data_IF_250263835155
#
_entry.id   IF_250263835155
#
_cell.length_a   1.000
_cell.length_b   1.000
_cell.length_c   1.000
_cell.angle_alpha   90.00
_cell.angle_beta   90.00
_cell.angle_gamma   90.00
#
_symmetry.space_group_name_H-M   'P 1'
#
loop_
_entity.id
_entity.type
_entity.pdbx_description
1 polymer ?
#
# COMPACT_ATOMS: atom_id res chain seq x y z
N UNK A 1 36.37 44.78 -32.86
CA UNK A 1 35.32 44.70 -33.33
C UNK A 1 35.10 42.85 -32.94
N UNK A 2 34.87 43.20 -32.24
CA UNK A 2 33.94 41.94 -31.49
C UNK A 2 33.10 42.44 -29.97
N UNK A 3 32.15 42.12 -30.59
CA UNK A 3 30.61 42.70 -29.59
C UNK A 3 30.57 41.85 -28.08
N UNK A 4 30.80 42.41 -27.09
CA UNK A 4 30.23 41.65 -25.89
C UNK A 4 28.61 41.47 -25.73
N UNK A 5 28.18 40.25 -25.58
CA UNK A 5 26.81 39.76 -25.62
C UNK A 5 26.43 39.87 -23.91
N UNK A 6 26.91 41.19 -23.29
CA UNK A 6 26.06 41.00 -21.85
C UNK A 6 24.22 40.54 -22.41
N UNK A 7 23.74 39.36 -21.87
CA UNK A 7 22.41 38.98 -21.66
C UNK A 7 21.91 39.14 -20.34
N UNK A 8 21.80 40.29 -20.07
CA UNK A 8 20.82 40.89 -18.48
C UNK A 8 19.58 39.86 -19.21
N UNK A 9 19.36 38.90 -18.81
CA UNK A 9 17.68 38.48 -18.23
C UNK A 9 17.21 38.70 -17.26
N UNK A 10 17.10 40.09 -16.84
CA UNK A 10 16.24 40.68 -15.83
C UNK A 10 14.80 39.84 -15.87
N UNK A 11 14.52 38.79 -15.67
CA UNK A 11 13.22 38.05 -15.61
C UNK A 11 12.68 39.07 -14.53
N UNK A 12 11.71 40.12 -14.37
CA UNK A 12 10.99 40.66 -13.36
C UNK A 12 9.73 39.49 -13.59
N UNK A 13 10.17 39.10 -12.20
CA UNK A 13 9.44 38.56 -11.46
C UNK A 13 8.32 39.06 -10.77
N UNK A 14 7.13 39.69 -11.81
CA UNK A 14 5.29 39.94 -11.53
C UNK A 14 5.65 39.14 -10.49
N UNK A 15 5.47 39.60 -8.74
CA UNK A 15 4.65 39.20 -7.90
C UNK A 15 3.50 38.83 -8.30
N UNK A 16 3.25 37.66 -8.02
CA UNK A 16 2.27 37.00 -8.46
C UNK A 16 1.76 37.10 -6.54
N UNK A 17 0.48 37.15 -6.96
CA UNK A 17 -0.21 37.71 -4.95
C UNK A 17 0.19 36.07 -4.34
N UNK A 18 0.62 36.30 -2.97
CA UNK A 18 1.07 35.12 -2.14
C UNK A 18 0.56 34.07 -2.38
N UNK A 19 0.72 33.02 -3.38
CA UNK A 19 -0.28 31.43 -2.93
C UNK A 19 0.50 31.18 -2.14
N UNK A 20 -0.27 30.63 -0.98
CA UNK A 20 -0.01 29.81 0.09
C UNK A 20 -0.38 28.59 -0.35
N UNK A 21 0.58 27.49 -1.03
CA UNK A 21 0.42 26.24 -1.19
C UNK A 21 0.13 25.35 0.14
N UNK A 22 -0.91 24.95 -0.17
CA UNK A 22 -0.53 23.61 1.49
C UNK A 22 -0.59 22.09 0.73
N UNK A 23 0.80 21.33 1.70
CA UNK A 23 0.74 20.10 1.18
C UNK A 23 -0.03 19.83 1.84
N UNK A 24 -0.04 18.36 1.12
CA UNK A 24 -0.65 17.38 1.97
C UNK A 24 0.46 16.43 3.10
N UNK A 25 1.36 17.31 3.74
CA UNK A 25 2.50 16.56 4.51
C UNK A 25 2.76 17.51 5.81
N UNK A 26 2.66 16.36 6.54
CA UNK A 26 3.02 16.62 7.78
C UNK A 26 5.05 16.57 8.39
N UNK A 27 5.10 17.61 8.96
CA UNK A 27 6.48 17.45 9.41
C UNK A 27 6.67 16.34 10.76
N UNK A 28 7.88 15.66 10.48
CA UNK A 28 7.91 14.23 11.37
C UNK A 28 9.18 15.09 12.28
N UNK A 29 8.84 15.00 13.84
CA UNK A 29 10.06 15.44 14.85
C UNK A 29 10.50 14.06 15.77
N UNK A 30 11.40 13.75 16.03
CA UNK A 30 11.92 12.95 16.71
C UNK A 30 13.50 13.37 17.46
N UNK A 31 13.62 13.17 18.76
CA UNK A 31 14.49 13.24 19.26
C UNK A 31 15.96 12.88 18.27
N UNK A 32 16.62 13.91 18.81
CA UNK A 32 17.82 13.52 18.28
C UNK A 32 19.39 12.69 19.33
N UNK A 33 18.42 11.47 19.36
CA UNK A 33 19.29 10.38 19.71
C UNK A 33 20.46 9.38 19.28
N UNK A 34 21.50 9.47 20.61
CA UNK A 34 22.86 8.45 20.25
C UNK A 34 21.94 7.14 20.27
N UNK A 35 22.12 6.26 19.02
CA UNK A 35 22.21 5.19 19.28
C UNK A 35 22.65 4.12 19.03
N UNK A 36 22.92 2.99 19.42
CA UNK A 36 23.69 1.83 19.09
C UNK A 36 23.05 0.85 17.90
N UNK A 37 23.72 1.01 16.46
CA UNK A 37 23.37 0.10 15.50
C UNK A 37 24.50 -1.13 15.00
N UNK A 38 23.78 -2.63 15.02
CA UNK A 38 24.66 -3.15 14.08
C UNK A 38 25.20 -3.27 12.79
N UNK A 39 26.23 -3.26 12.14
CA UNK A 39 26.89 -2.88 11.12
C UNK A 39 26.99 -4.40 10.38
N UNK A 40 26.25 -4.45 9.14
CA UNK A 40 27.07 -6.11 8.20
C UNK A 40 27.02 -5.64 6.69
N UNK A 41 28.12 -5.97 5.85
CA UNK A 41 28.02 -6.48 4.71
C UNK A 41 26.37 -6.75 4.32
N UNK A 42 26.71 -5.88 3.19
CA UNK A 42 25.46 -6.25 2.14
C UNK A 42 25.46 -7.26 1.06
N UNK A 43 25.64 -8.55 1.06
CA UNK A 43 25.37 -9.67 0.46
C UNK A 43 24.51 -9.50 -1.04
N UNK A 44 23.14 -10.33 -0.88
CA UNK A 44 22.75 -9.94 -1.58
C UNK A 44 21.15 -9.52 -1.22
N UNK A 45 20.14 -9.81 -2.16
CA UNK A 45 18.34 -9.49 -1.42
C UNK A 45 17.81 -10.53 -0.49
N UNK A 46 18.87 -11.84 -0.85
CA UNK A 46 17.70 -13.21 -0.22
C UNK A 46 18.35 -13.08 1.36
N UNK A 47 20.23 -13.07 1.21
CA UNK A 47 20.47 -12.23 2.72
C UNK A 47 19.83 -11.19 3.65
N UNK A 48 19.31 -10.05 2.56
CA UNK A 48 18.61 -9.32 3.67
C UNK A 48 17.33 -9.46 3.94
N UNK A 49 16.66 -10.56 3.20
CA UNK A 49 15.23 -10.99 3.42
C UNK A 49 15.69 -12.02 4.40
N UNK A 50 16.23 -12.61 4.63
CA UNK A 50 16.82 -14.17 5.47
C UNK A 50 16.51 -13.34 7.15
N UNK A 51 17.99 -12.07 7.34
CA UNK A 51 18.12 -11.28 8.08
C UNK A 51 16.57 -10.67 8.68
N UNK A 52 15.38 -10.11 7.60
CA UNK A 52 14.51 -9.83 8.53
C UNK A 52 13.35 -10.51 8.95
N UNK A 53 13.44 -12.21 8.24
CA UNK A 53 12.46 -13.27 8.99
C UNK A 53 13.32 -14.05 9.77
N UNK A 54 14.18 -13.69 10.32
CA UNK A 54 15.46 -14.30 11.40
C UNK A 54 14.53 -13.33 12.62
N UNK A 55 15.04 -11.92 12.54
CA UNK A 55 14.52 -11.02 13.39
C UNK A 55 13.38 -9.96 13.78
N UNK A 56 12.18 -10.73 13.08
CA UNK A 56 11.05 -9.63 12.12
C UNK A 56 10.97 -9.17 13.79
N UNK A 57 10.91 -9.60 14.44
CA UNK A 57 10.22 -9.22 15.83
C UNK A 57 10.80 -8.36 16.95
N UNK A 58 12.23 -8.61 16.57
CA UNK A 58 13.25 -7.81 17.99
C UNK A 58 14.41 -6.39 16.89
N UNK A 59 14.42 -6.77 15.56
CA UNK A 59 15.11 -6.11 14.71
C UNK A 59 14.15 -5.38 13.87
N UNK A 60 14.62 -3.90 13.20
CA UNK A 60 14.97 -3.41 12.24
C UNK A 60 16.05 -3.35 11.31
N UNK A 61 15.72 -3.73 9.72
CA UNK A 61 17.05 -3.88 8.88
C UNK A 61 16.80 -2.41 7.76
N UNK A 62 17.92 -2.11 7.95
CA UNK A 62 18.25 -0.91 6.70
C UNK A 62 19.22 -0.87 6.17
N UNK A 63 19.05 -1.42 4.62
CA UNK A 63 20.18 -1.36 3.83
C UNK A 63 20.62 0.24 3.44
N UNK A 64 22.23 1.02 3.55
CA UNK A 64 22.66 1.65 3.24
C UNK A 64 23.74 1.34 2.50
N UNK A 65 23.57 1.82 1.25
CA UNK A 65 24.76 1.24 0.16
C UNK A 65 25.08 -0.15 0.10
N UNK A 66 26.35 -0.65 0.87
CA UNK A 66 26.90 -1.85 0.55
C UNK A 66 27.29 -2.22 2.04
N UNK A 67 26.39 -1.79 3.02
CA UNK A 67 25.99 -2.23 4.27
C UNK A 67 24.56 -2.29 4.88
N UNK A 68 24.26 -3.17 6.05
CA UNK A 68 23.19 -3.41 6.50
C UNK A 68 23.62 -2.85 7.83
N UNK A 69 22.54 -1.55 8.02
CA UNK A 69 22.20 -1.25 9.70
C UNK A 69 21.06 -2.35 10.67
N UNK A 70 21.27 -2.44 11.19
CA UNK A 70 20.23 -3.29 12.15
C UNK A 70 20.16 -2.06 13.58
N UNK A 71 18.73 -2.35 13.68
CA UNK A 71 18.40 -1.33 15.24
C UNK A 71 17.45 -2.68 16.20
N UNK A 72 18.12 -2.80 17.41
CA UNK A 72 16.84 -3.49 18.41
C UNK A 72 15.82 -2.43 18.27
N UNK A 73 14.71 -3.03 17.97
CA UNK A 73 13.23 -2.37 18.37
C UNK A 73 12.88 -3.01 20.04
N UNK A 74 13.06 -4.33 20.19
CA UNK A 74 12.55 -4.46 21.26
C UNK A 74 13.53 -4.18 22.97
N UNK A 75 13.02 -4.28 23.45
CA UNK A 75 13.44 -4.42 24.68
C UNK A 75 14.51 -5.51 24.89
N UNK A 76 15.53 -5.42 25.26
CA UNK A 76 16.50 -6.34 25.85
C UNK A 76 17.18 -7.36 24.44
N UNK A 77 17.29 -6.72 23.25
CA UNK A 77 17.28 -7.98 22.63
C UNK A 77 18.96 -7.15 22.08
N UNK A 78 19.76 -8.25 22.09
CA UNK A 78 21.14 -7.97 21.67
C UNK A 78 21.45 -7.31 20.18
N UNK A 79 22.70 -6.14 20.32
CA UNK A 79 22.58 -5.56 18.81
C UNK A 79 23.19 -6.80 17.90
N UNK A 80 22.93 -7.11 16.47
CA UNK A 80 23.07 -7.88 15.16
C UNK A 80 23.59 -7.12 14.17
N UNK A 81 25.26 -7.94 14.41
CA UNK A 81 26.07 -7.02 13.25
C UNK A 81 27.19 -7.87 13.49
N UNK A 82 28.26 -7.72 12.55
CA UNK A 82 29.34 -7.93 12.45
C UNK A 82 30.56 -7.14 13.39
N UNK A 83 29.63 -5.87 13.02
CA UNK A 83 30.33 -4.63 14.09
C UNK A 83 29.23 -3.54 14.94
N UNK A 84 29.74 -3.05 15.58
CA UNK A 84 28.79 -1.68 16.16
C UNK A 84 29.02 -0.71 16.17
N UNK A 85 28.48 0.32 15.75
CA UNK A 85 28.54 1.70 15.58
C UNK A 85 27.32 2.74 16.35
N UNK A 86 28.09 3.64 17.10
CA UNK A 86 27.21 4.63 17.87
C UNK A 86 26.79 5.57 16.52
N UNK A 87 25.20 5.67 16.11
CA UNK A 87 24.94 6.74 14.87
C UNK A 87 23.42 7.86 16.10
N UNK A 88 23.90 9.27 15.58
CA UNK A 88 23.32 10.41 15.49
C UNK A 88 22.10 10.59 14.80
N UNK A 89 20.67 10.31 15.35
CA UNK A 89 19.68 9.80 14.81
C UNK A 89 19.55 11.29 13.29
N UNK A 90 19.94 12.38 13.95
CA UNK A 90 20.39 13.97 12.80
C UNK A 90 20.40 13.83 11.58
N UNK A 91 22.02 12.78 11.98
CA UNK A 91 22.52 12.35 11.05
C UNK A 91 22.55 11.57 9.86
N UNK A 92 21.48 10.72 10.12
CA UNK A 92 20.98 9.60 9.65
C UNK A 92 19.55 9.54 9.34
N UNK A 93 19.04 10.39 8.02
CA UNK A 93 17.27 11.13 8.35
C UNK A 93 16.71 9.39 7.52
N UNK A 94 17.85 8.70 6.85
CA UNK A 94 16.95 7.59 6.18
C UNK A 94 16.66 6.11 6.90
N UNK A 95 18.05 6.00 7.73
CA UNK A 95 17.62 5.11 8.75
C UNK A 95 16.07 5.67 9.90
N UNK A 96 16.48 7.19 10.52
CA UNK A 96 14.76 7.65 10.99
C UNK A 96 13.78 7.27 10.00
N UNK A 97 13.79 7.65 8.77
CA UNK A 97 12.55 7.28 7.79
C UNK A 97 12.44 5.67 7.98
N UNK A 98 13.17 4.55 8.02
CA UNK A 98 12.67 3.73 8.18
C UNK A 98 12.08 2.90 10.03
N UNK A 99 12.72 3.68 10.64
CA UNK A 99 12.44 3.73 12.13
C UNK A 99 10.87 3.91 12.23
N UNK A 100 10.71 5.23 11.60
CA UNK A 100 8.91 6.07 11.86
C UNK A 100 8.43 4.88 11.23
N UNK A 101 8.82 4.47 9.87
CA UNK A 101 7.84 3.51 8.57
C UNK A 101 7.59 2.29 9.94
N UNK A 102 8.78 1.72 10.49
CA UNK A 102 8.28 0.77 11.19
C UNK A 102 7.44 0.92 12.63
N UNK A 103 7.48 2.11 13.31
CA UNK A 103 6.65 2.59 14.39
C UNK A 103 5.34 2.71 14.10
N UNK A 104 5.00 3.08 12.56
CA UNK A 104 3.60 3.34 11.67
C UNK A 104 3.39 2.08 11.59
N UNK A 105 3.75 1.25 11.13
CA UNK A 105 3.49 -0.01 10.31
C UNK A 105 2.46 -0.91 12.41
N UNK A 106 3.81 -0.68 13.08
CA UNK A 106 3.22 -1.81 14.20
C UNK A 106 1.99 -0.72 14.62
N UNK A 107 1.75 0.79 15.16
CA UNK A 107 0.48 1.29 15.36
C UNK A 107 -0.56 0.72 14.46
N UNK A 108 -0.62 0.77 13.04
CA UNK A 108 -1.72 0.55 12.29
C UNK A 108 -1.83 -1.18 12.32
N UNK A 109 -1.70 -1.74 12.82
CA UNK A 109 -1.57 -3.38 12.93
C UNK A 109 -1.93 -3.05 14.43
N UNK A 110 -1.85 -2.91 15.74
CA UNK A 110 -1.82 -2.72 16.73
C UNK A 110 -3.70 -2.14 16.95
N UNK A 111 -4.18 -1.23 15.70
CA UNK A 111 -5.63 -0.83 15.46
C UNK A 111 -6.17 -1.51 14.60
N UNK A 112 -5.67 -3.39 14.12
CA UNK A 112 -6.22 -3.92 13.32
C UNK A 112 -6.83 -3.56 12.13
N UNK A 113 -5.43 -2.38 11.50
CA UNK A 113 -5.79 -1.78 9.91
C UNK A 113 -5.41 -3.33 8.89
N UNK A 114 -5.82 -3.26 7.86
CA UNK A 114 -5.44 -4.01 6.93
C UNK A 114 -4.31 -3.11 6.31
N UNK A 115 -3.27 -3.70 6.57
CA UNK A 115 -1.70 -2.86 5.88
C UNK A 115 -1.65 -3.92 4.04
N UNK A 116 -1.00 -2.92 3.33
CA UNK A 116 -0.92 -3.47 2.58
C UNK A 116 0.49 -3.61 1.87
N UNK A 117 0.98 -2.68 1.97
CA UNK A 117 2.51 -2.62 1.55
C UNK A 117 3.43 -1.43 2.62
N UNK A 118 4.53 -1.78 2.48
CA UNK A 118 5.76 -1.33 2.94
C UNK A 118 6.51 0.35 3.10
N UNK A 119 6.67 0.68 1.97
CA UNK A 119 6.62 1.55 1.29
C UNK A 119 6.38 2.07 -0.42
N UNK A 120 5.68 3.06 -0.15
CA UNK A 120 5.13 3.65 0.72
C UNK A 120 3.79 2.76 1.72
N UNK A 121 3.75 3.28 2.91
CA UNK A 121 2.73 2.49 3.62
C UNK A 121 1.19 2.78 3.12
N UNK A 122 0.84 1.59 2.51
CA UNK A 122 -0.60 1.43 2.33
C UNK A 122 -1.58 0.80 3.42
N UNK A 123 -2.64 1.29 3.68
CA UNK A 123 -3.33 1.11 4.61
C UNK A 123 -4.99 0.97 4.27
N UNK A 124 -6.07 0.36 4.58
CA UNK A 124 -7.41 0.00 4.38
C UNK A 124 -7.94 0.93 5.68
N UNK A 125 -8.89 1.33 5.51
CA UNK A 125 -9.94 2.07 7.14
C UNK A 125 -10.31 0.81 6.80
N UNK A 126 -11.54 1.05 8.26
CA UNK A 126 -11.76 -0.19 8.80
C UNK A 126 -13.24 -0.31 7.94
N UNK A 127 -13.52 -2.08 7.21
CA UNK A 127 -14.42 -2.36 6.39
C UNK A 127 -15.86 -2.07 6.84
N UNK A 128 -15.62 -2.34 8.26
CA UNK A 128 -17.37 -2.61 9.12
C UNK A 128 -17.59 -0.66 9.55
N UNK A 129 -17.09 0.28 9.39
CA UNK A 129 -17.40 1.81 9.51
C UNK A 129 -17.35 2.27 8.37
N UNK A 130 -16.37 1.85 7.50
CA UNK A 130 -15.74 2.96 6.29
C UNK A 130 -16.27 2.71 5.15
N UNK A 131 -17.11 1.23 4.75
CA UNK A 131 -17.52 0.65 3.42
C UNK A 131 -18.37 1.85 2.92
N UNK A 132 -17.86 2.68 1.84
CA UNK A 132 -18.86 3.21 0.87
C UNK A 132 -19.63 2.68 0.41
N UNK A 133 -19.55 1.50 0.41
CA UNK A 133 -21.49 0.68 -0.53
C UNK A 133 -21.89 0.55 0.70
N UNK A 134 -21.79 -0.02 1.77
CA UNK A 134 -22.91 -0.10 2.92
C UNK A 134 -23.65 1.44 3.20
N UNK A 135 -22.95 2.35 2.81
CA UNK A 135 -23.68 3.49 2.93
C UNK A 135 -24.64 4.09 2.12
N UNK A 136 -24.63 3.55 0.66
CA UNK A 136 -25.20 4.27 -0.11
C UNK A 136 -26.33 3.07 -0.37
N UNK A 137 -26.12 1.65 0.00
CA UNK A 137 -27.44 0.90 0.55
C UNK A 137 -28.86 0.94 0.75
N UNK A 138 -28.69 1.73 2.22
CA UNK A 138 -30.32 1.80 3.41
C UNK A 138 -31.40 2.63 2.41
N UNK A 139 -30.85 3.52 1.46
CA UNK A 139 -31.95 4.10 0.83
C UNK A 139 -33.02 3.28 -0.17
N UNK A 140 -32.47 1.66 -0.56
CA UNK A 140 -32.65 0.94 -1.33
C UNK A 140 -33.23 0.23 -0.74
N UNK A 141 -33.49 -0.10 0.74
CA UNK A 141 -33.56 -1.32 2.00
C UNK A 141 -32.96 -2.28 1.33
N UNK A 142 -31.35 -1.73 1.16
CA UNK A 142 -30.61 -3.31 1.04
C UNK A 142 -29.65 -2.84 1.85
N UNK A 143 -28.62 -4.60 2.19
CA UNK A 143 -27.06 -4.43 2.95
C UNK A 143 -26.14 -4.52 1.95
N UNK A 144 -25.16 -4.04 2.19
CA UNK A 144 -24.04 -4.62 1.67
C UNK A 144 -23.42 -6.32 1.93
N UNK A 145 -23.29 -6.74 1.58
CA UNK A 145 -22.83 -8.16 2.01
C UNK A 145 -21.24 -8.25 2.24
N UNK A 146 -20.66 -8.96 2.98
CA UNK A 146 -19.08 -8.74 3.85
C UNK A 146 -18.32 -9.02 2.64
N UNK A 147 -18.29 -9.92 1.88
CA UNK A 147 -17.47 -9.90 0.87
C UNK A 147 -17.51 -8.93 -0.33
N UNK A 148 -18.18 -7.77 -0.48
CA UNK A 148 -18.28 -6.97 -1.66
C UNK A 148 -18.27 -5.54 -0.33
N UNK A 149 -17.24 -4.61 -0.76
CA UNK A 149 -17.09 -3.50 -0.34
C UNK A 149 -16.57 -1.96 -1.31
N UNK A 150 -16.17 -1.28 -1.01
CA UNK A 150 -15.14 -0.01 -1.01
C UNK A 150 -14.74 0.41 -0.36
N UNK A 151 -14.14 1.23 0.32
CA UNK A 151 -13.60 0.90 1.37
C UNK A 151 -12.21 2.69 1.20
N UNK A 152 -11.86 3.81 1.51
CA UNK A 152 -10.97 4.40 1.84
C UNK A 152 -9.55 3.42 2.06
N UNK A 153 -8.48 4.01 1.11
CA UNK A 153 -7.15 3.33 0.84
C UNK A 153 -6.23 4.72 1.61
N UNK A 154 -5.64 4.30 2.48
CA UNK A 154 -4.68 5.65 2.44
C UNK A 154 -2.82 5.10 2.23
N UNK A 155 -2.27 6.05 1.72
CA UNK A 155 -1.33 5.83 1.11
C UNK A 155 -0.10 6.82 2.10
N UNK A 156 0.66 6.54 2.98
CA UNK A 156 1.40 7.16 3.61
C UNK A 156 3.17 6.98 3.75
N UNK A 157 3.49 8.28 2.64
CA UNK A 157 5.21 8.37 1.99
C UNK A 157 5.88 9.07 3.65
N UNK A 158 6.80 8.22 3.68
CA UNK A 158 7.78 8.93 4.77
C UNK A 158 8.87 9.31 3.66
N UNK A 159 9.04 10.42 3.82
CA UNK A 159 10.24 11.32 2.84
C UNK A 159 11.33 12.31 3.97
N UNK A 160 12.21 11.89 3.52
CA UNK A 160 13.19 13.34 3.35
C UNK A 160 13.27 14.27 2.72
N UNK A 161 12.87 15.56 3.44
CA UNK A 161 12.49 16.79 2.14
C UNK A 161 13.56 18.10 2.72
N UNK A 162 14.43 18.62 1.50
CA UNK A 162 14.76 19.98 1.16
C UNK A 162 13.69 21.36 1.41
N UNK A 163 13.04 22.09 1.91
CA UNK A 163 12.81 23.36 1.24
C UNK A 163 14.01 24.40 1.79
N UNK A 164 13.67 25.49 0.63
CA UNK A 164 14.79 26.60 0.25
C UNK A 164 15.18 26.92 1.59
N UNK A 165 16.24 27.04 1.74
CA UNK A 165 17.27 27.93 2.83
C UNK A 165 16.76 27.09 4.81
N UNK A 166 16.69 25.56 4.47
CA UNK A 166 15.95 24.56 5.47
C UNK A 166 16.64 23.44 4.93
N UNK A 167 17.14 23.45 6.59
CA UNK A 167 18.10 21.92 6.65
C UNK A 167 16.85 20.89 5.81
N UNK A 168 17.63 19.50 5.87
CA UNK A 168 16.76 18.31 5.71
C UNK A 168 16.09 17.95 6.67
N UNK A 169 14.62 17.29 6.48
CA UNK A 169 14.08 17.20 8.00
C UNK A 169 13.27 15.68 7.12
N UNK A 170 12.47 14.74 7.93
CA UNK A 170 11.88 14.13 7.63
C UNK A 170 10.25 14.94 7.42
N UNK A 171 9.13 14.29 6.78
CA UNK A 171 7.88 14.19 6.92
C UNK A 171 6.96 13.06 6.63
N UNK A 172 5.37 13.27 6.47
CA UNK A 172 5.06 11.88 6.46
C UNK A 172 3.77 12.66 5.10
N UNK A 173 4.07 12.40 3.46
CA UNK A 173 3.28 12.84 2.81
C UNK A 173 1.72 11.92 2.75
N UNK A 174 0.82 12.48 2.87
CA UNK A 174 -0.39 11.66 3.06
C UNK A 174 -1.44 11.17 1.72
N UNK A 175 -1.70 10.20 1.12
CA UNK A 175 -2.84 10.20 0.12
C UNK A 175 -3.86 9.78 0.55
N UNK A 176 -5.16 10.19 0.19
CA UNK A 176 -6.05 9.29 0.17
C UNK A 176 -7.04 8.93 -1.20
N UNK A 177 -7.18 7.66 -1.27
CA UNK A 177 -7.94 6.88 -2.64
C UNK A 177 -9.14 6.21 -2.27
N UNK A 178 -9.62 5.47 -2.56
CA UNK A 178 -10.48 4.55 -2.75
C UNK A 178 -9.95 2.77 -2.75
N UNK A 179 -10.20 1.52 -2.33
CA UNK A 179 -10.09 0.34 -2.90
C UNK A 179 -11.26 -0.23 -2.73
N UNK A 180 -11.59 -0.75 -3.71
CA UNK A 180 -12.85 -2.49 -4.11
C UNK A 180 -11.98 -3.50 -3.79
N UNK A 181 -12.87 -4.49 -3.32
CA UNK A 181 -12.49 -5.48 -2.23
C UNK A 181 -14.01 -6.18 -3.08
N UNK A 182 -13.45 -7.68 -3.65
CA UNK A 182 -14.67 -8.70 -4.05
C UNK A 182 -13.74 -9.93 -3.07
N UNK A 183 -14.19 -10.58 -2.00
CA UNK A 183 -13.42 -10.83 -1.30
C UNK A 183 -14.31 -12.78 -1.72
N UNK A 184 -15.07 -13.15 -1.64
CA UNK A 184 -15.52 -14.63 -2.33
C UNK A 184 -14.26 -14.75 -2.83
N UNK A 185 -14.24 -16.65 -3.09
CA UNK A 185 -13.75 -17.19 -4.10
C UNK A 185 -14.39 -17.13 -5.18
N UNK A 186 -14.17 -17.60 -6.28
CA UNK A 186 -14.41 -17.96 -7.48
C UNK A 186 -15.41 -18.95 -7.63
N UNK A 187 -15.43 -20.13 -6.79
CA UNK A 187 -16.54 -21.02 -6.43
C UNK A 187 -17.24 -20.72 -5.97
N UNK A 188 -17.85 -19.73 -4.91
CA UNK A 188 -18.31 -19.02 -4.22
C UNK A 188 -18.97 -18.22 -5.33
N UNK A 189 -18.79 -17.52 -5.93
CA UNK A 189 -19.64 -16.65 -6.76
C UNK A 189 -20.21 -17.60 -8.08
N UNK A 190 -19.82 -18.35 -8.41
CA UNK A 190 -20.61 -19.15 -9.38
C UNK A 190 -21.79 -20.13 -8.72
N UNK A 191 -21.61 -20.51 -7.53
CA UNK A 191 -22.34 -20.78 -6.87
C UNK A 191 -24.09 -19.87 -6.55
N UNK A 192 -23.52 -18.21 -6.27
CA UNK A 192 -24.56 -17.60 -6.63
C UNK A 192 -24.95 -16.89 -8.25
N UNK A 193 -24.31 -17.63 -8.81
CA UNK A 193 -24.59 -17.18 -10.40
C UNK A 193 -23.93 -15.81 -10.94
N UNK A 194 -22.72 -15.32 -10.49
CA UNK A 194 -22.43 -14.64 -10.91
C UNK A 194 -20.70 -15.79 -11.44
N UNK A 195 -20.48 -15.73 -12.95
CA UNK A 195 -19.56 -16.35 -13.61
C UNK A 195 -18.65 -15.38 -13.70
N UNK A 196 -17.26 -15.81 -13.82
CA UNK A 196 -15.90 -15.69 -13.54
C UNK A 196 -15.63 -15.10 -15.11
N UNK A 197 -16.17 -16.11 -16.14
CA UNK A 197 -15.83 -15.42 -17.18
C UNK A 197 -15.56 -14.75 -18.03
N UNK A 198 -14.24 -13.86 -18.66
CA UNK A 198 -14.16 -13.24 -18.74
C UNK A 198 -13.57 -12.16 -18.15
N UNK A 199 -13.32 -12.44 -16.74
CA UNK A 199 -12.53 -11.85 -15.70
C UNK A 199 -11.41 -12.35 -15.53
N UNK A 200 -10.54 -11.05 -14.92
CA UNK A 200 -8.99 -11.32 -14.57
C UNK A 200 -9.10 -11.85 -13.08
N UNK A 201 -8.33 -13.34 -12.65
CA UNK A 201 -8.32 -13.65 -11.07
C UNK A 201 -7.40 -13.88 -10.51
N UNK A 202 -6.74 -14.00 -9.30
CA UNK A 202 -5.65 -13.50 -8.50
C UNK A 202 -5.31 -14.89 -7.42
N UNK A 203 -4.44 -15.40 -7.66
CA UNK A 203 -4.30 -16.21 -5.88
C UNK A 203 -4.10 -15.39 -4.64
N UNK A 204 -4.39 -15.63 -3.50
CA UNK A 204 -4.07 -14.85 -2.67
C UNK A 204 -2.60 -15.32 -2.26
N UNK A 205 -1.24 -14.31 -1.80
CA UNK A 205 -0.15 -14.80 -1.58
C UNK A 205 0.46 -14.38 -0.14
N UNK A 206 0.52 -14.71 0.94
CA UNK A 206 1.01 -14.13 2.30
C UNK A 206 2.33 -13.53 1.97
N UNK A 207 2.39 -12.63 2.82
CA UNK A 207 3.54 -11.39 3.15
C UNK A 207 4.61 -12.32 4.42
N UNK A 208 5.18 -12.07 3.55
CA UNK A 208 7.04 -12.74 4.90
C UNK A 208 6.45 -11.58 5.81
N UNK A 209 5.83 -10.63 6.27
CA UNK A 209 5.89 -9.55 7.11
C UNK A 209 4.49 -10.32 7.61
N UNK A 210 4.03 -10.51 8.57
CA UNK A 210 2.95 -11.14 9.44
C UNK A 210 2.14 -9.86 9.84
N UNK A 211 2.70 -8.90 9.47
CA UNK A 211 1.26 -7.34 9.82
C UNK A 211 0.60 -7.23 8.63
N UNK A 212 1.53 -7.52 7.35
CA UNK A 212 1.11 -7.04 5.96
C UNK A 212 -0.22 -8.11 5.44
N UNK A 213 -1.20 -7.55 4.89
CA UNK A 213 -1.72 -8.35 4.36
C UNK A 213 -1.87 -9.70 3.37
N UNK A 214 -1.83 -10.54 2.85
CA UNK A 214 -1.67 -11.29 1.71
C UNK A 214 -2.23 -10.51 0.29
N UNK A 215 -1.39 -10.16 -1.04
CA UNK A 215 -1.04 -9.49 -1.44
C UNK A 215 -1.60 -10.55 -3.31
N UNK A 216 -2.59 -10.22 -4.33
CA UNK A 216 -2.89 -10.74 -5.22
C UNK A 216 -1.64 -10.76 -5.99
N UNK A 217 -1.43 -12.01 -6.27
CA UNK A 217 -0.66 -12.65 -7.72
C UNK A 217 -1.68 -13.03 -8.45
N UNK A 218 -1.66 -12.16 -10.00
CA UNK A 218 -2.76 -12.28 -10.76
C UNK A 218 -2.21 -13.47 -11.90
N UNK A 219 -3.15 -14.27 -12.14
CA UNK A 219 -2.79 -15.52 -12.75
C UNK A 219 -3.34 -15.25 -14.03
N UNK A 220 -4.37 -14.98 -14.71
CA UNK A 220 -4.76 -14.85 -16.13
C UNK A 220 -6.37 -14.26 -16.19
N UNK A 221 -6.57 -14.34 -17.26
CA UNK A 221 -8.21 -14.20 -17.46
C UNK A 221 -9.00 -15.49 -17.86
N UNK A 222 -9.82 -15.97 -17.08
CA UNK A 222 -11.04 -16.95 -17.25
C UNK A 222 -11.33 -17.05 -18.61
N UNK A 223 -11.47 -17.96 -19.12
CA UNK A 223 -12.03 -18.44 -20.63
C UNK A 223 -13.18 -18.97 -20.41
N UNK A 224 -12.81 -19.90 -19.56
CA UNK A 224 -14.26 -21.08 -19.26
C UNK A 224 -14.05 -21.87 -18.24
N UNK A 225 -15.09 -22.46 -17.82
CA UNK A 225 -15.32 -23.26 -16.71
C UNK A 225 -15.27 -24.60 -17.01
N UNK A 226 -14.89 -25.76 -16.58
CA UNK A 226 -15.18 -27.05 -16.03
C UNK A 226 -14.90 -28.17 -15.36
N UNK A 227 -16.48 -28.32 -14.29
CA UNK A 227 -16.65 -28.18 -13.22
C UNK A 227 -16.05 -27.09 -12.05
N UNK A 228 -15.55 -27.64 -10.87
CA UNK A 228 -14.51 -26.25 -10.26
C UNK A 228 -13.28 -25.94 -10.83
N UNK A 229 -12.93 -26.27 -12.22
CA UNK A 229 -11.53 -26.16 -12.53
C UNK A 229 -11.91 -24.78 -13.63
N UNK A 230 -11.06 -23.39 -13.74
CA UNK A 230 -10.76 -22.85 -14.70
C UNK A 230 -9.68 -22.68 -15.32
N UNK A 231 -10.28 -22.28 -16.99
CA UNK A 231 -9.57 -22.54 -17.85
C UNK A 231 -8.83 -20.96 -18.15
N UNK A 232 -7.70 -20.56 -18.28
CA UNK A 232 -6.81 -19.36 -17.78
C UNK A 232 -6.60 -18.89 -19.66
N UNK A 233 -7.02 -17.90 -20.20
CA UNK A 233 -6.28 -17.02 -21.11
C UNK A 233 -5.47 -16.01 -20.43
N UNK A 234 -4.63 -15.22 -21.53
CA UNK A 234 -3.38 -14.67 -21.21
C UNK A 234 -2.62 -14.78 -19.66
N UNK A 235 -2.27 -16.19 -19.29
CA UNK A 235 -1.83 -17.08 -18.52
C UNK A 235 -0.37 -16.53 -18.31
N UNK A 236 0.08 -16.32 -17.16
CA UNK A 236 1.45 -15.70 -16.50
C UNK A 236 1.88 -17.04 -15.87
N UNK A 237 3.46 -16.94 -15.74
CA UNK A 237 3.75 -18.39 -15.39
C UNK A 237 3.54 -19.45 -16.21
N UNK A 238 2.65 -19.55 -17.40
CA UNK A 238 2.34 -20.91 -17.61
C UNK A 238 1.04 -21.57 -17.09
N UNK A 239 0.65 -21.13 -16.72
CA UNK A 239 -0.42 -21.47 -15.18
C UNK A 239 -1.84 -21.30 -16.27
N UNK A 240 -2.11 -22.63 -16.71
CA UNK A 240 -3.02 -22.33 -17.82
C UNK A 240 -4.55 -22.82 -17.18
N UNK A 241 -4.93 -23.28 -15.98
CA UNK A 241 -5.81 -23.74 -15.28
C UNK A 241 -5.55 -23.79 -13.87
N UNK A 242 -6.61 -22.83 -13.15
CA UNK A 242 -6.89 -23.20 -11.27
C UNK A 242 -8.43 -23.73 -10.83
N UNK A 243 -8.07 -24.23 -9.51
CA UNK A 243 -9.23 -24.60 -8.96
C UNK A 243 -9.75 -22.99 -8.55
N UNK A 244 -11.58 -22.95 -8.45
CA UNK A 244 -12.31 -22.53 -8.78
C UNK A 244 -12.03 -21.51 -7.06
N UNK A 245 -11.99 -22.41 -5.98
CA UNK A 245 -11.64 -22.05 -4.65
C UNK A 245 -10.54 -21.35 -4.49
N UNK A 246 -9.51 -21.67 -4.70
CA UNK A 246 -8.01 -20.87 -4.58
C UNK A 246 -8.11 -19.73 -5.33
N UNK A 247 -8.73 -19.00 -6.38
CA UNK A 247 -8.69 -18.00 -6.38
C UNK A 247 -10.12 -16.99 -6.86
N UNK A 248 -9.71 -15.83 -6.76
CA UNK A 248 -10.23 -14.37 -6.89
C UNK A 248 -10.85 -13.62 -7.77
N UNK A 249 -12.09 -13.02 -8.54
CA UNK A 249 -11.89 -12.24 -9.24
C UNK A 249 -10.70 -10.82 -9.11
N UNK A 250 -10.06 -10.52 -9.79
CA UNK A 250 -9.53 -9.22 -9.54
C UNK A 250 -10.62 -7.89 -9.03
N UNK A 251 -10.39 -7.19 -8.38
CA UNK A 251 -11.42 -6.08 -8.08
C UNK A 251 -11.26 -5.17 -8.58
N UNK A 252 -11.35 -4.92 -9.70
CA UNK A 252 -11.44 -4.23 -10.93
C UNK A 252 -12.84 -3.27 -11.02
N UNK A 253 -13.11 -2.44 -11.69
CA UNK A 253 -14.34 -1.37 -11.59
C UNK A 253 -15.20 -2.44 -12.73
N UNK A 254 -14.71 -2.72 -13.82
CA UNK A 254 -15.62 -3.45 -14.39
C UNK A 254 -15.86 -5.17 -13.46
N UNK A 255 -15.01 -5.92 -13.51
CA UNK A 255 -15.57 -7.25 -12.06
C UNK A 255 -16.22 -6.56 -10.98
N UNK A 256 -16.28 -5.77 -10.32
CA UNK A 256 -16.91 -4.71 -9.08
C UNK A 256 -18.32 -4.68 -9.80
N UNK A 257 -18.41 -4.02 -10.64
CA UNK A 257 -19.83 -3.09 -11.29
C UNK A 257 -20.79 -4.79 -11.75
N UNK A 258 -19.68 -5.63 -12.43
CA UNK A 258 -20.37 -7.05 -13.11
C UNK A 258 -20.99 -7.69 -11.61
N UNK A 259 -20.17 -7.93 -10.22
CA UNK A 259 -21.10 -8.09 -9.31
C UNK A 259 -22.36 -7.49 -8.69
N UNK A 260 -22.18 -6.17 -8.60
CA UNK A 260 -23.42 -5.02 -8.54
C UNK A 260 -24.91 -5.53 -9.36
N UNK A 261 -24.25 -5.84 -10.98
CA UNK A 261 -25.33 -5.63 -11.37
C UNK A 261 -25.85 -7.19 -11.53
N UNK A 262 -25.35 -8.37 -10.96
CA UNK A 262 -25.83 -9.83 -10.89
C UNK A 262 -26.65 -9.57 -9.50
N UNK A 263 -26.16 -8.85 -8.65
CA UNK A 263 -26.71 -8.86 -7.11
C UNK A 263 -28.03 -7.90 -6.61
N UNK A 264 -27.81 -7.09 -7.03
CA UNK A 264 -28.57 -6.03 -7.38
C UNK A 264 -29.73 -5.49 -8.61
N UNK A 265 -29.33 -6.31 -9.10
CA UNK A 265 -30.28 -5.99 -10.35
C UNK A 265 -30.94 -5.25 -11.16
N UNK A 266 -31.96 -5.17 -11.14
CA UNK A 266 -32.97 -3.94 -11.40
C UNK A 266 -32.26 -2.35 -10.97
N UNK A 267 -31.98 -2.21 -9.38
CA UNK A 267 -31.20 -1.38 -8.99
C UNK A 267 -29.76 -1.12 -9.23
N UNK A 268 -29.40 -1.77 -9.36
CA UNK A 268 -27.97 -1.94 -9.48
C UNK A 268 -27.09 -0.35 -10.22
N UNK A 269 -28.13 -0.14 -11.59
CA UNK A 269 -27.62 1.05 -12.14
C UNK A 269 -27.55 2.46 -10.77
N UNK A 270 -29.24 2.41 -10.61
CA UNK A 270 -29.16 3.78 -9.25
C UNK A 270 -27.93 3.46 -7.88
N UNK A 271 -27.48 2.21 -7.29
CA UNK A 271 -26.38 2.00 -6.53
C UNK A 271 -25.30 2.21 -7.05
N UNK A 272 -24.88 2.04 -8.70
CA UNK A 272 -23.81 2.59 -9.16
C UNK A 272 -23.22 4.06 -9.14
N UNK A 273 -24.36 4.21 -9.38
CA UNK A 273 -24.53 6.06 -9.77
C UNK A 273 -24.45 6.56 -8.04
N UNK A 274 -25.12 6.61 -7.05
CA UNK A 274 -25.27 6.88 -5.78
C UNK A 274 -23.63 6.46 -5.31
N UNK A 275 -22.98 5.24 -5.62
CA UNK A 275 -21.82 5.36 -4.68
C UNK A 275 -20.95 6.36 -5.88
N UNK A 276 -21.10 6.49 -7.09
CA UNK A 276 -20.11 7.43 -7.36
C UNK A 276 -20.18 8.52 -7.45
N UNK A 277 -21.44 9.06 -6.50
CA UNK A 277 -21.60 9.78 -6.33
C UNK A 277 -20.77 10.53 -4.57
N UNK A 278 -20.70 9.53 -3.71
CA UNK A 278 -19.84 9.83 -2.89
C UNK A 278 -18.59 9.12 -2.99
N UNK A 279 -18.21 8.31 -3.72
CA UNK A 279 -16.57 8.56 -4.29
C UNK A 279 -16.32 9.76 -4.13
N UNK A 280 -16.93 10.86 -5.30
CA UNK A 280 -16.44 12.47 -5.71
C UNK A 280 -16.52 12.80 -4.31
N UNK A 281 -17.13 12.97 -3.46
CA UNK A 281 -17.71 13.65 -2.34
C UNK A 281 -16.01 13.54 -1.30
#
# INVERSE_FOLDING_TARGET
>A
MAVQRQRSNSFSRNASADRQLVLNFAPIHFEDAEIIVGVTPYKDRDYLRSLRQQYSDTHLFHREKNQILSVAIASEAEVVGETSETVKLSNNLYLCASLVRNALINFLYGLNRRILEYDPIEFVANPAKDNLLAKVLPPFGLEAPDWLSVCPRYIAAIRTVSFDQQPMSLGLALNARTKRWIELPCSALIEKGISPIGFYVSQRVESSDRRMAPYPKLLGQVQSIAGDVLTLTDARSGIISVQANEVFLEPRREAFNYCLDRLFREQATDIKESLDKELAA
#
